data_IF_171020970518
#
_entry.id   IF_171020970518
#
_cell.length_a   1.000
_cell.length_b   1.000
_cell.length_c   1.000
_cell.angle_alpha   90.00
_cell.angle_beta   90.00
_cell.angle_gamma   90.00
#
_symmetry.space_group_name_H-M   'P 1'
#
loop_
_entity.id
_entity.type
_entity.pdbx_description
1 polymer ?
#
# COMPACT_ATOMS: atom_id res chain seq x y z
N UNK A 1 0.60 -6.54 20.29
CA UNK A 1 0.59 -5.97 18.64
C UNK A 1 -0.32 -5.90 17.99
N UNK A 2 -1.46 -6.78 17.92
CA UNK A 2 -2.84 -6.00 17.40
C UNK A 2 -3.60 -4.99 17.21
N UNK A 3 -3.16 -3.79 18.06
CA UNK A 3 -3.77 -2.50 18.21
C UNK A 3 -3.33 -1.78 17.51
N UNK A 4 -2.22 -1.66 16.78
CA UNK A 4 -1.86 -0.49 15.61
C UNK A 4 -2.84 -0.56 14.63
N UNK A 5 -3.32 0.78 14.18
CA UNK A 5 -3.50 1.17 12.88
C UNK A 5 -2.44 0.92 11.64
N UNK A 6 -3.34 0.59 10.61
CA UNK A 6 -2.42 0.87 9.31
C UNK A 6 -2.76 1.56 8.53
N UNK A 7 -2.58 1.50 7.52
CA UNK A 7 -2.98 2.07 6.35
C UNK A 7 -2.38 1.50 4.62
N UNK A 8 -2.63 1.31 3.56
CA UNK A 8 -2.27 0.07 2.55
C UNK A 8 -1.96 1.37 1.15
N UNK A 9 -1.24 1.03 0.15
CA UNK A 9 -1.30 1.66 -1.27
C UNK A 9 -0.63 0.65 -1.71
N UNK A 10 -1.52 -0.19 -2.98
CA UNK A 10 -1.30 -1.30 -3.49
C UNK A 10 -1.54 -1.13 -5.12
N UNK A 11 -0.36 -1.20 -5.93
CA UNK A 11 -0.01 -0.47 -7.55
C UNK A 11 -0.71 -1.99 -7.99
N UNK A 12 -0.76 -1.34 -9.53
CA UNK A 12 -1.39 -2.43 -10.13
C UNK A 12 -2.02 -2.07 -11.65
N UNK A 13 -1.69 -2.57 -12.54
CA UNK A 13 -1.60 -1.93 -13.99
C UNK A 13 -2.35 -2.84 -14.86
N UNK A 14 -3.10 -3.15 -16.03
CA UNK A 14 -3.60 -3.79 -17.13
C UNK A 14 -5.07 -3.75 -16.75
N UNK A 15 -6.06 -2.77 -15.45
CA UNK A 15 -6.93 -2.92 -15.48
C UNK A 15 -7.68 -1.06 -15.16
N UNK A 16 -8.88 -0.86 -15.76
CA UNK A 16 -9.00 0.82 -15.69
C UNK A 16 -9.14 0.37 -13.79
N UNK A 17 -8.76 2.29 -13.56
CA UNK A 17 -9.33 1.98 -12.42
C UNK A 17 -11.20 1.92 -11.50
N UNK A 18 -11.58 2.02 -12.77
CA UNK A 18 -13.07 1.94 -12.63
C UNK A 18 -13.36 0.33 -12.58
N UNK A 19 -12.38 -0.37 -12.99
CA UNK A 19 -12.84 -1.92 -12.78
C UNK A 19 -12.22 -2.29 -11.88
N UNK A 20 -11.18 -1.57 -11.35
CA UNK A 20 -10.64 -2.00 -9.91
C UNK A 20 -11.56 -1.83 -8.52
N UNK A 21 -11.98 -0.43 -8.92
CA UNK A 21 -13.33 0.10 -7.70
C UNK A 21 -14.17 -0.42 -7.62
N UNK A 22 -14.68 -1.60 -8.85
CA UNK A 22 -16.01 -2.42 -8.65
C UNK A 22 -15.22 -4.00 -7.88
N UNK A 23 -14.18 -3.82 -8.10
CA UNK A 23 -13.83 -5.38 -7.68
C UNK A 23 -13.55 -5.02 -6.28
N UNK A 24 -12.92 -3.94 -5.40
CA UNK A 24 -13.13 -3.92 -4.17
C UNK A 24 -14.62 -3.76 -3.47
N UNK A 25 -15.67 -2.86 -3.83
CA UNK A 25 -16.76 -2.59 -4.00
C UNK A 25 -17.58 -4.28 -3.64
N UNK A 26 -17.31 -5.34 -4.95
CA UNK A 26 -17.94 -6.82 -4.31
C UNK A 26 -17.19 -7.45 -3.23
N UNK A 27 -16.09 -7.10 -2.79
CA UNK A 27 -15.79 -7.25 -1.35
C UNK A 27 -16.30 -6.18 0.07
N UNK A 28 -16.36 -5.40 -0.50
CA UNK A 28 -16.54 -4.38 1.00
C UNK A 28 -17.96 -4.07 0.96
N UNK A 29 -18.69 -3.84 -0.12
CA UNK A 29 -20.51 -3.59 -0.42
C UNK A 29 -20.22 -1.98 -0.51
N UNK A 30 -21.33 -1.13 -0.43
CA UNK A 30 -21.20 0.07 -0.75
C UNK A 30 -21.69 0.34 -2.13
N UNK A 31 -21.05 1.77 -1.81
CA UNK A 31 -20.80 2.58 -3.34
C UNK A 31 -19.76 2.74 -4.18
N UNK A 32 -19.72 3.12 -5.29
CA UNK A 32 -18.84 3.30 -6.59
C UNK A 32 -18.99 4.79 -7.08
N UNK A 33 -17.76 5.63 -7.09
CA UNK A 33 -18.03 6.88 -7.66
C UNK A 33 -16.95 7.50 -7.99
N UNK A 34 -16.96 7.65 -9.52
CA UNK A 34 -16.16 8.38 -9.97
C UNK A 34 -15.96 10.25 -9.66
N UNK A 35 -14.82 10.12 -9.08
CA UNK A 35 -14.10 11.81 -8.34
C UNK A 35 -13.86 13.04 -9.37
N UNK A 36 -13.21 12.19 -10.20
CA UNK A 36 -12.07 12.73 -11.10
C UNK A 36 -11.31 13.79 -11.00
N UNK A 37 -11.54 14.97 -9.81
CA UNK A 37 -10.72 15.21 -9.19
C UNK A 37 -9.34 14.76 -8.43
N UNK A 38 -7.90 15.00 -8.41
CA UNK A 38 -7.22 15.86 -9.46
C UNK A 38 -7.42 15.14 -10.61
N UNK A 39 -7.72 15.94 -11.84
CA UNK A 39 -8.14 14.98 -13.25
C UNK A 39 -6.29 14.18 -13.47
N UNK A 40 -5.60 14.81 -12.83
CA UNK A 40 -3.84 14.06 -13.42
C UNK A 40 -3.95 12.90 -12.73
N UNK A 41 -4.80 12.36 -11.79
CA UNK A 41 -4.94 11.26 -10.95
C UNK A 41 -6.10 10.10 -11.21
N UNK A 42 -7.20 11.05 -11.93
CA UNK A 42 -8.89 10.24 -12.39
C UNK A 42 -9.07 9.71 -11.23
N UNK A 43 -9.21 10.31 -9.93
CA UNK A 43 -9.55 9.14 -8.84
C UNK A 43 -11.08 8.72 -9.15
N UNK A 44 -10.94 7.55 -8.46
CA UNK A 44 -12.32 6.50 -7.91
C UNK A 44 -12.44 6.18 -6.14
N UNK A 45 -13.61 6.60 -6.02
CA UNK A 45 -13.97 6.08 -4.27
C UNK A 45 -14.39 4.79 -4.35
N UNK A 46 -14.65 4.11 -3.75
CA UNK A 46 -15.58 3.26 -2.94
C UNK A 46 -16.08 3.36 -1.81
N UNK A 47 -16.69 4.07 -0.92
CA UNK A 47 -17.72 4.20 0.53
C UNK A 47 -18.08 2.69 0.65
N UNK A 48 -17.76 2.45 1.58
CA UNK A 48 -17.91 0.65 2.09
C UNK A 48 -19.23 0.98 2.69
N UNK A 49 -19.57 -0.38 3.11
CA UNK A 49 -20.97 -0.05 3.75
C UNK A 49 -20.86 0.24 5.73
N UNK A 50 -19.64 0.47 5.79
CA UNK A 50 -18.93 0.77 7.17
C UNK A 50 -18.84 3.00 7.24
N UNK A 51 -18.92 3.28 5.96
CA UNK A 51 -18.63 4.58 5.40
C UNK A 51 -17.71 4.78 5.30
N UNK A 52 -16.80 4.23 5.32
CA UNK A 52 -14.34 4.13 4.90
C UNK A 52 -14.30 3.99 3.42
N UNK A 53 -13.80 5.22 2.93
CA UNK A 53 -13.20 4.89 1.63
C UNK A 53 -12.45 4.81 1.57
N UNK A 54 -12.31 3.46 0.17
CA UNK A 54 -10.80 3.25 -0.33
C UNK A 54 -11.16 4.05 -1.46
N UNK A 55 -9.60 4.64 -1.87
CA UNK A 55 -9.59 5.32 -3.58
C UNK A 55 -8.97 4.24 -4.57
N UNK A 56 -8.89 4.47 -5.68
CA UNK A 56 -8.50 3.87 -6.50
C UNK A 56 -7.64 4.85 -7.97
N UNK A 57 -6.61 5.67 -8.04
CA UNK A 57 -5.78 6.62 -8.70
C UNK A 57 -4.86 5.97 -9.42
N UNK A 58 -4.45 6.74 -10.71
CA UNK A 58 -2.98 6.75 -11.44
C UNK A 58 -2.33 7.09 -10.54
N UNK A 59 -0.66 5.99 -10.76
CA UNK A 59 0.36 6.32 -9.83
C UNK A 59 0.92 6.52 -11.39
N UNK A 60 2.10 7.71 -10.86
CA UNK A 60 2.80 8.07 -12.27
C UNK A 60 4.40 7.51 -12.63
N UNK A 61 4.95 6.78 -11.30
CA UNK A 61 5.76 5.47 -11.30
C UNK A 61 5.18 4.35 -11.93
N UNK A 62 4.56 4.51 -12.45
CA UNK A 62 3.46 2.72 -13.33
C UNK A 62 3.99 2.83 -14.54
N UNK A 63 4.80 1.65 -15.52
CA UNK A 63 4.83 1.61 -16.54
C UNK A 63 4.09 1.30 -17.69
N UNK A 64 2.53 1.67 -17.58
CA UNK A 64 1.60 1.57 -17.92
C UNK A 64 0.99 2.73 -18.96
N UNK A 65 -0.09 2.08 -19.90
CA UNK A 65 -0.74 3.20 -20.16
C UNK A 65 -1.89 4.12 -19.10
N UNK A 66 -1.58 5.29 -18.94
CA UNK A 66 -2.56 6.09 -17.94
C UNK A 66 -3.30 5.49 -17.60
N UNK A 67 -4.10 5.25 -18.22
CA UNK A 67 -5.89 4.46 -17.93
C UNK A 67 -6.02 3.27 -17.52
N UNK A 68 -5.07 2.75 -17.35
CA UNK A 68 -4.36 0.91 -16.93
C UNK A 68 -3.56 1.03 -15.51
N UNK A 69 -3.22 2.35 -15.07
CA UNK A 69 -2.60 2.01 -13.81
C UNK A 69 -3.36 2.85 -12.82
N UNK A 70 -3.23 1.86 -11.87
CA UNK A 70 -4.28 1.87 -10.66
C UNK A 70 -3.70 1.64 -9.49
N UNK A 71 -3.17 2.70 -8.35
CA UNK A 71 -3.01 2.35 -6.79
C UNK A 71 -4.05 2.12 -6.15
N UNK A 72 -4.30 1.38 -5.39
CA UNK A 72 -5.62 1.43 -4.40
C UNK A 72 -4.92 1.47 -3.32
N UNK A 73 -5.59 2.36 -2.25
CA UNK A 73 -5.30 2.95 -1.14
C UNK A 73 -6.69 2.82 -0.83
N UNK A 74 -6.41 2.10 1.03
CA UNK A 74 -7.18 2.02 1.41
C UNK A 74 -7.62 2.87 2.79
N UNK A 75 -8.85 2.94 3.32
CA UNK A 75 -8.97 3.51 4.94
C UNK A 75 -7.92 3.11 5.64
N UNK A 76 -7.95 3.35 7.00
CA UNK A 76 -7.39 3.37 8.06
C UNK A 76 -7.99 1.84 8.40
N UNK A 77 -6.76 1.35 8.81
CA UNK A 77 -7.05 0.01 8.74
C UNK A 77 -6.58 -0.74 10.31
N UNK A 78 -7.31 -1.89 10.88
CA UNK A 78 -6.66 -2.51 12.16
C UNK A 78 -6.77 -3.65 11.64
N UNK A 79 -5.58 -5.16 12.37
CA UNK A 79 -5.69 -6.00 12.41
C UNK A 79 -6.84 -6.96 12.05
N UNK A 80 -8.18 -6.67 12.40
CA UNK A 80 -8.96 -7.72 12.40
C UNK A 80 -9.77 -7.18 10.70
N UNK A 81 -9.11 -6.10 10.37
CA UNK A 81 -9.27 -6.29 8.85
C UNK A 81 -8.73 -7.05 7.88
N UNK A 82 -7.66 -7.65 8.00
CA UNK A 82 -6.30 -8.38 7.14
C UNK A 82 -7.14 -9.27 6.40
N UNK A 83 -8.29 -10.25 6.94
CA UNK A 83 -8.90 -10.83 6.08
C UNK A 83 -9.97 -10.06 5.20
N UNK A 84 -10.28 -9.32 5.71
CA UNK A 84 -11.37 -8.18 4.27
C UNK A 84 -10.38 -7.94 2.98
N UNK A 85 -8.91 -7.76 3.52
CA UNK A 85 -7.93 -7.15 2.78
C UNK A 85 -7.02 -7.97 1.77
N UNK A 86 -7.37 -9.09 2.82
CA UNK A 86 -6.76 -10.47 1.95
C UNK A 86 -7.92 -10.90 0.67
N UNK A 87 -8.98 -10.50 0.79
CA UNK A 87 -10.57 -10.74 0.29
C UNK A 87 -10.14 -9.34 -1.06
N UNK A 88 -9.92 -8.31 -1.16
CA UNK A 88 -9.47 -6.90 -1.85
C UNK A 88 -8.75 -7.49 -2.84
N UNK A 89 -7.53 -8.13 -2.44
CA UNK A 89 -6.50 -8.13 -2.88
C UNK A 89 -6.47 -9.41 -4.25
N UNK A 90 -7.13 -10.65 -3.59
CA UNK A 90 -7.86 -11.81 -4.86
C UNK A 90 -8.40 -10.84 -5.61
N UNK A 91 -10.25 -10.78 -5.27
CA UNK A 91 -11.31 -9.35 -6.34
C UNK A 91 -10.02 -8.52 -7.26
N UNK A 92 -9.09 -7.87 -6.57
CA UNK A 92 -8.65 -6.95 -7.48
C UNK A 92 -7.22 -7.93 -8.71
N UNK A 93 -7.14 -9.25 -8.07
CA UNK A 93 -6.47 -9.86 -9.19
C UNK A 93 -7.87 -10.88 -9.98
N UNK A 94 -8.49 -11.29 -9.43
CA UNK A 94 -9.43 -11.81 -10.16
C UNK A 94 -10.55 -10.94 -11.27
N UNK A 95 -10.21 -9.40 -10.94
CA UNK A 95 -10.67 -8.45 -11.79
C UNK A 95 -9.59 -8.49 -13.28
N UNK A 96 -8.27 -9.29 -13.15
CA UNK A 96 -7.13 -9.36 -14.08
C UNK A 96 -6.63 -8.17 -14.03
N UNK A 97 -6.43 -7.46 -12.76
CA UNK A 97 -5.39 -6.66 -12.57
C UNK A 97 -3.75 -7.45 -12.58
N UNK A 98 -2.96 -6.55 -13.04
CA UNK A 98 -1.62 -7.23 -12.79
C UNK A 98 -0.79 -6.39 -12.02
N UNK A 99 0.36 -7.14 -11.81
CA UNK A 99 1.40 -6.35 -11.34
C UNK A 99 3.16 -6.73 -12.19
N UNK A 100 3.83 -5.59 -12.04
CA UNK A 100 5.18 -6.13 -12.60
C UNK A 100 6.29 -5.01 -12.28
N UNK A 101 7.57 -5.32 -12.72
CA UNK A 101 8.59 -4.80 -12.01
C UNK A 101 8.11 -2.93 -11.72
N UNK A 102 7.57 -2.38 -12.38
CA UNK A 102 7.54 -0.92 -11.48
C UNK A 102 6.40 -0.82 -10.17
N UNK A 103 5.04 -1.85 -10.03
CA UNK A 103 4.61 -1.86 -8.90
C UNK A 103 5.31 -2.09 -7.89
N UNK A 104 4.49 -1.56 -6.98
CA UNK A 104 5.10 -1.71 -4.99
C UNK A 104 3.81 -1.68 -4.46
N UNK A 105 3.88 -2.00 -3.14
CA UNK A 105 3.27 -1.71 -1.70
C UNK A 105 3.74 -0.78 -0.52
N UNK A 106 3.19 0.01 -0.13
CA UNK A 106 3.39 1.19 0.78
C UNK A 106 2.50 0.35 1.86
N UNK A 107 3.10 0.74 3.38
CA UNK A 107 2.55 0.31 4.47
C UNK A 107 2.68 1.08 5.52
N UNK A 108 1.56 1.83 5.62
CA UNK A 108 1.70 3.15 6.50
C UNK A 108 1.35 2.86 8.12
N UNK A 109 2.03 2.78 9.09
CA UNK A 109 1.88 2.63 10.22
C UNK A 109 1.30 4.03 11.27
N UNK A 110 0.09 3.51 11.92
CA UNK A 110 0.10 4.87 12.56
C UNK A 110 1.49 4.45 13.81
N UNK A 111 2.06 6.14 13.98
CA UNK A 111 2.92 6.68 14.80
C UNK A 111 2.31 7.05 16.48
N UNK A 112 1.15 7.57 16.78
CA UNK A 112 0.74 8.13 17.90
C UNK A 112 0.75 7.39 19.34
N UNK A 113 1.27 5.99 18.95
CA UNK A 113 1.86 5.19 19.85
C UNK A 113 3.29 4.85 20.30
N UNK A 114 3.95 5.85 19.66
CA UNK A 114 5.60 5.60 19.60
C UNK A 114 5.87 7.05 20.39
N UNK A 115 6.66 6.60 21.42
CA UNK A 115 7.35 7.78 21.58
C UNK A 115 8.83 7.93 21.06
N UNK A 116 9.92 8.49 21.21
CA UNK A 116 11.04 8.85 20.87
C UNK A 116 11.35 7.39 20.63
N UNK A 117 11.85 6.69 22.19
CA UNK A 117 12.08 5.03 22.35
C UNK A 117 11.81 4.34 21.80
N UNK A 118 10.18 4.59 21.34
CA UNK A 118 9.61 3.67 21.07
C UNK A 118 9.98 3.17 19.41
N UNK A 119 10.07 4.51 18.65
CA UNK A 119 10.91 4.71 17.66
C UNK A 119 11.75 4.47 17.18
N UNK A 120 13.42 4.64 18.25
CA UNK A 120 14.22 3.88 18.24
C UNK A 120 14.23 2.52 17.63
N UNK A 121 13.84 2.20 18.85
CA UNK A 121 13.30 0.45 19.03
C UNK A 121 13.06 -0.44 17.40
N UNK A 122 11.75 0.68 16.90
CA UNK A 122 11.30 0.07 15.98
C UNK A 122 12.10 0.17 14.76
N UNK A 123 12.91 1.33 14.40
CA UNK A 123 14.47 1.40 13.58
C UNK A 123 15.32 0.53 13.79
N UNK A 124 15.88 -0.16 14.86
CA UNK A 124 16.66 -1.19 14.95
C UNK A 124 16.09 -2.13 15.08
N UNK A 125 15.15 -2.83 15.07
CA UNK A 125 14.20 -4.24 15.08
C UNK A 125 14.07 -4.10 13.39
N UNK A 126 13.41 -3.33 12.78
CA UNK A 126 13.71 -3.41 11.30
C UNK A 126 15.10 -3.83 10.85
N UNK A 127 16.02 -2.64 11.02
CA UNK A 127 17.29 -2.81 10.69
C UNK A 127 17.75 -4.28 10.93
N UNK A 128 17.21 -4.68 12.12
CA UNK A 128 17.94 -6.33 12.45
C UNK A 128 18.24 -7.31 11.89
N UNK A 129 16.45 -7.26 10.83
CA UNK A 129 15.41 -8.12 10.24
C UNK A 129 15.54 -7.53 9.23
N UNK A 130 16.12 -6.79 8.29
CA UNK A 130 15.95 -5.80 7.32
C UNK A 130 16.40 -6.96 5.97
N UNK A 131 17.74 -7.65 6.17
CA UNK A 131 18.27 -8.92 5.18
C UNK A 131 16.85 -9.98 4.90
N UNK A 132 16.13 -10.37 5.96
CA UNK A 132 14.78 -11.36 6.33
C UNK A 132 13.61 -10.80 5.23
N UNK A 133 13.75 -9.29 5.78
CA UNK A 133 12.24 -9.22 5.26
C UNK A 133 12.71 -9.17 3.52
N UNK A 134 13.81 -8.33 3.23
CA UNK A 134 14.58 -8.72 1.63
C UNK A 134 14.00 -9.36 1.02
N UNK A 135 14.51 -10.43 1.51
CA UNK A 135 14.59 -11.73 0.97
C UNK A 135 12.92 -12.43 1.09
N UNK A 136 12.53 -12.60 1.73
CA UNK A 136 10.96 -13.09 2.09
C UNK A 136 9.95 -12.04 1.01
N UNK A 137 10.08 -10.57 0.78
CA UNK A 137 9.35 -10.10 -0.15
C UNK A 137 9.95 -10.09 -1.43
N UNK A 138 11.19 -10.72 -2.24
CA UNK A 138 11.84 -10.65 -2.91
C UNK A 138 12.33 -9.77 -3.89
N UNK A 139 12.98 -9.01 -2.88
CA UNK A 139 13.47 -7.71 -3.12
C UNK A 139 14.79 -8.14 -4.16
N UNK A 140 14.69 -7.67 -5.59
CA UNK A 140 15.89 -7.79 -6.30
C UNK A 140 16.82 -6.65 -6.11
N UNK A 141 18.86 -6.79 -6.18
CA UNK A 141 19.28 -6.04 -6.05
C UNK A 141 19.70 -5.08 -6.73
N UNK A 142 18.67 -5.16 -7.91
CA UNK A 142 18.15 -3.69 -8.56
C UNK A 142 17.60 -2.56 -7.93
N UNK A 143 16.35 -3.38 -7.15
CA UNK A 143 15.86 -2.09 -6.64
C UNK A 143 16.14 -2.24 -5.19
N UNK A 144 16.64 -2.81 -4.48
CA UNK A 144 17.44 -2.33 -3.11
C UNK A 144 18.33 -1.00 -3.62
N UNK A 145 19.30 -1.37 -4.59
CA UNK A 145 19.80 -0.34 -5.23
C UNK A 145 19.61 1.43 -5.21
N UNK A 146 17.93 1.48 -5.55
CA UNK A 146 17.17 2.60 -6.13
C UNK A 146 16.28 2.79 -5.29
N UNK A 147 15.27 1.95 -5.03
CA UNK A 147 13.86 2.25 -4.30
C UNK A 147 13.52 1.87 -3.15
N UNK A 148 14.12 0.57 -2.77
CA UNK A 148 14.05 0.19 -1.56
C UNK A 148 15.39 -0.18 -1.02
N UNK A 149 15.65 1.19 -0.84
CA UNK A 149 17.07 1.47 0.17
C UNK A 149 17.03 1.18 1.44
N UNK A 150 17.99 0.29 2.07
CA UNK A 150 17.87 0.12 3.83
C UNK A 150 17.85 1.30 4.43
N UNK A 151 18.00 1.17 5.80
CA UNK A 151 18.23 1.89 6.33
C UNK A 151 19.38 2.31 6.73
N UNK A 152 19.31 3.81 6.47
CA UNK A 152 21.05 4.52 6.52
C UNK A 152 21.25 4.22 7.64
N UNK A 153 22.44 3.53 7.67
CA UNK A 153 23.84 3.37 8.81
C UNK A 153 24.00 4.63 9.93
N UNK A 154 24.29 5.84 8.46
CA UNK A 154 24.72 7.15 9.69
C UNK A 154 23.53 7.49 10.54
N UNK A 155 22.19 7.55 9.78
CA UNK A 155 21.11 7.73 10.88
C UNK A 155 21.13 6.71 12.25
N UNK A 156 21.48 5.50 11.97
CA UNK A 156 21.26 4.20 13.13
C UNK A 156 22.61 4.72 14.17
N UNK A 157 23.38 5.03 13.43
CA UNK A 157 24.52 5.46 14.66
C UNK A 157 24.20 6.93 15.64
N UNK A 158 23.58 7.96 14.62
CA UNK A 158 22.94 8.74 15.74
C UNK A 158 22.28 8.23 16.69
N UNK A 159 21.46 7.51 16.40
CA UNK A 159 19.74 6.73 17.57
C UNK A 159 20.72 6.13 18.18
N UNK A 160 21.89 5.46 18.26
CA UNK A 160 22.55 4.64 19.36
C UNK A 160 23.30 5.41 19.96
N UNK A 161 23.42 6.86 20.31
CA UNK A 161 24.06 7.34 21.67
C UNK A 161 23.40 7.96 22.12
#
# INVERSE_FOLDING_TARGET
>A
MRTLRFGIEIETIGQTRERVAQAIQQVVGGTVQHVGDPFCYDPWQVTDTRGRVWKVMADSSLSAAKHLQAEVVSPILTYEDVEELQQVVRAVRGARAKVDASCGIHIHVDAARFDARGLRNLVKTVNKQERLIEHALGISAARRARWCRGIDQAFLDKIEK
#
